data_IF_760242879739
#
_entry.id   IF_760242879739
#
_cell.length_a   1.000
_cell.length_b   1.000
_cell.length_c   1.000
_cell.angle_alpha   90.00
_cell.angle_beta   90.00
_cell.angle_gamma   90.00
#
_symmetry.space_group_name_H-M   'P 1'
#
loop_
_entity.id
_entity.type
_entity.pdbx_description
1 polymer ?
#
# COMPACT_ATOMS: atom_id res chain seq x y z
N UNK A 1 4.34 -7.10 29.55
CA UNK A 1 5.13 -8.31 30.59
C UNK A 1 6.29 -8.70 30.11
N UNK A 2 6.67 -8.15 29.19
CA UNK A 2 8.22 -9.29 28.22
C UNK A 2 8.30 -10.87 28.09
N UNK A 3 7.48 -11.07 28.24
CA UNK A 3 7.40 -12.97 28.18
C UNK A 3 7.30 -12.65 26.75
N UNK A 4 7.81 -14.25 26.03
CA UNK A 4 8.49 -14.18 24.68
C UNK A 4 6.93 -14.61 24.26
N UNK A 5 6.44 -14.25 23.09
CA UNK A 5 5.46 -14.83 22.01
C UNK A 5 6.09 -15.61 21.20
N UNK A 6 5.20 -16.83 20.15
CA UNK A 6 5.38 -17.49 19.47
C UNK A 6 4.69 -16.59 17.89
N UNK A 7 5.36 -17.22 16.85
CA UNK A 7 4.91 -16.16 15.83
C UNK A 7 3.87 -16.34 15.35
N UNK A 8 2.60 -17.69 15.81
CA UNK A 8 1.30 -17.37 15.70
C UNK A 8 0.32 -16.36 16.49
N UNK A 9 0.91 -16.34 17.90
CA UNK A 9 0.44 -15.18 18.55
C UNK A 9 0.28 -13.82 17.95
N UNK A 10 2.14 -13.84 17.37
CA UNK A 10 2.13 -12.05 16.74
C UNK A 10 1.63 -12.00 15.79
N UNK A 11 1.28 -12.96 15.33
CA UNK A 11 0.19 -12.67 13.86
C UNK A 11 -1.56 -12.28 14.62
N UNK A 12 -1.79 -13.10 15.47
CA UNK A 12 -3.14 -13.00 16.20
C UNK A 12 -3.55 -12.28 16.64
N UNK A 13 -2.06 -11.52 17.22
CA UNK A 13 -2.81 -9.89 18.14
C UNK A 13 -2.00 -8.37 16.83
N UNK A 14 -1.56 -9.20 15.92
CA UNK A 14 -1.91 -8.23 14.55
C UNK A 14 0.37 -7.64 14.60
N UNK A 15 0.69 -7.95 15.07
CA UNK A 15 2.23 -7.54 15.87
C UNK A 15 2.93 -7.83 14.00
N UNK A 16 2.46 -9.68 13.72
CA UNK A 16 3.24 -9.28 12.25
C UNK A 16 2.11 -9.88 10.91
N UNK A 17 2.58 -9.66 9.47
CA UNK A 17 0.99 -9.66 8.81
C UNK A 17 1.17 -11.56 8.57
N UNK A 18 1.76 -11.98 8.55
CA UNK A 18 2.02 -13.56 8.32
C UNK A 18 3.34 -14.20 9.03
N UNK A 19 2.87 -15.81 9.00
CA UNK A 19 3.68 -16.97 9.49
C UNK A 19 3.70 -17.59 8.55
N UNK A 20 5.21 -18.13 8.14
CA UNK A 20 5.40 -19.29 6.81
C UNK A 20 6.77 -19.67 7.26
N UNK A 21 6.58 -21.35 7.09
CA UNK A 21 8.22 -22.49 7.63
C UNK A 21 9.33 -20.81 7.08
N UNK A 22 10.50 -21.36 7.51
CA UNK A 22 12.01 -20.73 7.55
C UNK A 22 12.17 -21.35 6.13
N UNK A 23 11.82 -22.18 5.59
CA UNK A 23 12.28 -21.90 4.12
C UNK A 23 11.52 -21.25 3.10
N UNK A 24 10.34 -20.77 3.15
CA UNK A 24 9.22 -20.06 2.92
C UNK A 24 9.81 -18.63 2.73
N UNK A 25 10.44 -18.40 3.66
CA UNK A 25 10.79 -16.89 4.24
C UNK A 25 10.71 -15.61 3.27
N UNK A 26 12.29 -16.41 3.11
CA UNK A 26 12.89 -15.35 1.92
C UNK A 26 12.23 -15.38 0.49
N UNK A 27 11.50 -16.29 -0.15
CA UNK A 27 10.65 -16.12 -1.32
C UNK A 27 9.17 -14.86 -0.60
N UNK A 28 8.63 -15.39 0.36
CA UNK A 28 7.33 -15.04 0.70
C UNK A 28 7.12 -13.26 0.99
N UNK A 29 9.19 -12.74 1.34
CA UNK A 29 8.93 -11.62 1.42
C UNK A 29 9.61 -10.64 0.02
N UNK A 30 10.47 -11.47 -0.68
CA UNK A 30 10.28 -11.04 -2.12
C UNK A 30 9.18 -11.03 -2.97
N UNK A 31 8.45 -11.97 -2.65
CA UNK A 31 7.10 -11.49 -3.44
C UNK A 31 6.21 -10.37 -3.36
N UNK A 32 6.15 -10.48 -1.85
CA UNK A 32 5.39 -9.32 -1.24
C UNK A 32 6.20 -8.03 -1.96
N UNK A 33 7.53 -7.98 -1.79
CA UNK A 33 8.26 -6.53 -1.92
C UNK A 33 7.83 -6.33 -4.10
N UNK A 34 7.98 -7.41 -4.50
CA UNK A 34 8.01 -7.11 -6.17
C UNK A 34 6.69 -6.62 -6.63
N UNK A 35 5.78 -7.18 -5.36
CA UNK A 35 4.22 -6.75 -6.13
C UNK A 35 3.75 -5.49 -5.44
N UNK A 36 4.59 -4.95 -4.52
CA UNK A 36 4.34 -3.26 -3.91
C UNK A 36 5.86 -2.53 -4.97
N UNK A 37 6.16 -3.23 -5.47
CA UNK A 37 7.36 -2.21 -6.22
C UNK A 37 6.67 -2.30 -8.12
N UNK A 38 5.88 -3.11 -8.21
CA UNK A 38 5.04 -3.28 -9.36
C UNK A 38 4.55 -1.95 -9.28
N UNK A 39 3.99 -1.63 -8.80
CA UNK A 39 3.08 -0.37 -8.55
C UNK A 39 3.77 1.22 -8.98
N UNK A 40 3.11 2.02 -9.53
CA UNK A 40 3.44 3.25 -9.39
C UNK A 40 4.05 3.99 -8.40
N UNK A 41 5.35 4.29 -8.28
CA UNK A 41 5.93 4.51 -7.10
C UNK A 41 5.53 5.87 -6.04
N UNK A 42 5.23 6.94 -7.37
CA UNK A 42 4.43 8.28 -7.19
C UNK A 42 2.79 8.10 -6.15
N UNK A 43 2.10 7.16 -6.48
CA UNK A 43 0.77 6.90 -6.44
C UNK A 43 0.71 6.06 -4.79
N UNK A 44 1.83 5.27 -4.56
CA UNK A 44 2.47 4.41 -3.07
C UNK A 44 2.34 6.00 -2.14
N UNK A 45 3.35 6.55 -2.67
CA UNK A 45 3.97 7.43 -1.65
C UNK A 45 2.96 8.66 -1.00
N UNK A 46 1.97 9.01 -2.96
CA UNK A 46 1.05 9.78 -2.09
C UNK A 46 -0.43 9.41 -1.02
N UNK A 47 -0.52 8.02 -1.39
CA UNK A 47 -1.19 6.97 -0.61
C UNK A 47 -0.62 7.39 0.47
N UNK A 48 0.41 6.27 1.27
CA UNK A 48 1.40 6.55 2.18
C UNK A 48 1.30 8.17 3.48
N UNK A 49 1.94 8.75 2.45
CA UNK A 49 1.29 10.11 3.11
C UNK A 49 0.00 10.72 3.53
N UNK A 50 -0.79 10.54 2.61
CA UNK A 50 -2.33 10.81 3.00
C UNK A 50 -2.59 9.73 3.88
N UNK A 51 -2.40 8.36 4.15
CA UNK A 51 -2.53 7.88 5.13
C UNK A 51 -2.28 7.93 7.06
N UNK A 52 -1.17 8.65 6.90
CA UNK A 52 0.21 9.22 7.75
C UNK A 52 -0.55 10.09 8.59
N UNK A 53 -1.64 11.35 7.11
CA UNK A 53 -1.53 12.82 7.60
C UNK A 53 -3.33 13.24 8.34
N UNK A 54 -3.92 12.10 7.71
CA UNK A 54 -5.37 12.24 7.55
C UNK A 54 -5.87 11.31 8.91
N UNK A 55 -5.04 10.66 9.54
CA UNK A 55 -5.10 9.75 10.89
C UNK A 55 -5.06 10.44 12.02
N UNK A 56 -4.45 11.65 11.81
CA UNK A 56 -4.50 12.67 13.25
C UNK A 56 -5.86 13.76 13.06
N UNK A 57 -6.49 13.35 11.87
CA UNK A 57 -7.75 14.91 11.29
C UNK A 57 -9.23 14.42 12.10
N UNK A 58 -9.61 15.33 12.37
CA UNK A 58 -11.02 14.75 12.28
C UNK A 58 -11.60 13.74 11.44
N UNK A 59 -13.08 13.27 11.53
CA UNK A 59 -13.46 12.47 10.52
C UNK A 59 -14.05 13.74 9.28
N UNK A 60 -14.49 14.70 9.80
CA UNK A 60 -14.88 15.48 8.48
C UNK A 60 -13.56 16.48 7.97
N UNK A 61 -12.57 16.62 8.61
CA UNK A 61 -11.32 16.93 8.19
C UNK A 61 -10.59 16.28 7.28
N UNK A 62 -11.03 14.59 7.75
CA UNK A 62 -9.94 13.67 7.03
C UNK A 62 -10.61 13.56 5.59
N UNK A 63 -12.20 13.39 5.15
CA UNK A 63 -12.76 13.10 4.35
C UNK A 63 -12.63 14.58 3.31
N UNK A 64 -12.50 15.53 3.55
CA UNK A 64 -12.10 16.48 2.62
C UNK A 64 -10.92 16.60 2.34
N UNK A 65 -9.55 16.14 3.27
CA UNK A 65 -8.07 16.27 2.98
C UNK A 65 -7.97 14.73 1.50
N UNK A 66 -8.53 13.72 2.41
CA UNK A 66 -8.53 12.70 1.33
C UNK A 66 -9.19 13.13 0.06
N UNK A 67 -10.21 13.46 0.02
CA UNK A 67 -11.15 14.13 -1.54
C UNK A 67 -10.22 14.17 -2.37
N UNK A 68 -9.29 15.71 -1.96
CA UNK A 68 -8.45 16.34 -2.83
C UNK A 68 -7.60 16.22 -3.18
N UNK A 69 -6.95 15.10 -2.14
CA UNK A 69 -5.62 13.97 -2.50
C UNK A 69 -5.83 13.00 -4.05
N UNK A 70 -7.51 12.33 -3.62
CA UNK A 70 -7.54 11.55 -4.55
C UNK A 70 -7.64 11.97 -5.99
N UNK A 71 -8.43 13.54 -6.16
CA UNK A 71 -9.01 14.42 -7.29
C UNK A 71 -7.47 14.43 -7.74
N UNK A 72 -6.54 15.53 -6.76
CA UNK A 72 -4.78 15.36 -7.16
C UNK A 72 -4.16 14.32 -7.88
N UNK A 73 -4.47 12.96 -7.24
CA UNK A 73 -4.09 11.91 -7.61
C UNK A 73 -4.18 11.62 -9.11
N UNK A 74 -5.88 11.47 -9.43
CA UNK A 74 -6.40 11.12 -10.81
C UNK A 74 -5.54 12.08 -11.87
N UNK A 75 -5.79 13.33 -11.75
CA UNK A 75 -4.89 14.08 -12.58
C UNK A 75 -3.66 13.74 -13.56
N UNK A 76 -2.74 13.12 -12.78
CA UNK A 76 -1.65 12.64 -12.90
C UNK A 76 -1.39 11.12 -13.74
N UNK A 77 -0.38 11.50 -14.53
CA UNK A 77 -0.55 10.49 -15.32
C UNK A 77 -0.42 8.96 -15.32
N UNK A 78 0.50 8.59 -14.15
CA UNK A 78 0.11 7.12 -13.95
C UNK A 78 -1.41 6.45 -13.51
N UNK A 79 -2.39 7.67 -12.61
CA UNK A 79 -3.80 7.38 -12.42
C UNK A 79 -4.46 7.14 -13.83
N UNK A 80 -3.80 7.75 -14.92
CA UNK A 80 -4.85 7.48 -16.14
C UNK A 80 -4.52 6.33 -16.86
N UNK A 81 -2.90 6.56 -16.72
CA UNK A 81 -2.40 5.02 -17.25
C UNK A 81 -2.95 3.67 -16.81
N UNK A 82 -3.23 3.54 -14.70
CA UNK A 82 -3.50 2.84 -14.06
C UNK A 82 -4.81 1.98 -14.59
N UNK A 83 -6.07 3.47 -15.06
CA UNK A 83 -7.50 3.18 -15.35
C UNK A 83 -7.37 2.66 -16.84
N UNK A 84 -6.65 3.19 -17.81
CA UNK A 84 -6.88 2.90 -19.31
C UNK A 84 -5.99 0.89 -18.97
N UNK A 85 -5.00 0.84 -18.28
CA UNK A 85 -4.48 -0.50 -18.62
C UNK A 85 -5.48 -1.41 -18.57
N UNK A 86 -5.91 -1.29 -16.69
CA UNK A 86 -7.16 -1.88 -16.31
C UNK A 86 -8.53 -2.20 -17.60
N UNK A 87 -8.97 -1.56 -18.18
CA UNK A 87 -9.54 -1.49 -19.51
C UNK A 87 -9.48 -2.03 -20.09
N UNK A 88 -8.10 -2.29 -20.73
CA UNK A 88 -7.30 -2.69 -21.91
C UNK A 88 -7.33 -3.92 -21.65
N UNK A 89 -7.30 -4.66 -20.12
CA UNK A 89 -6.60 -5.95 -19.63
C UNK A 89 -4.87 -5.91 -19.67
N UNK A 90 -4.14 -4.98 -20.00
CA UNK A 90 -2.71 -5.27 -19.94
C UNK A 90 -2.09 -4.77 -18.33
N UNK A 91 -0.79 -4.67 -18.41
CA UNK A 91 -0.45 -4.49 -17.67
C UNK A 91 0.31 -2.65 -17.61
N UNK A 92 0.43 -1.91 -16.65
CA UNK A 92 0.26 -0.65 -16.82
C UNK A 92 2.19 -0.45 -17.00
N UNK A 93 2.18 0.76 -17.72
CA UNK A 93 3.77 1.78 -17.86
C UNK A 93 3.53 2.32 -16.91
N UNK A 94 4.18 2.34 -15.97
CA UNK A 94 4.10 3.67 -15.34
C UNK A 94 5.47 4.82 -15.35
N UNK A 95 5.23 5.56 -15.18
CA UNK A 95 6.11 7.11 -14.93
C UNK A 95 6.63 7.47 -14.06
N UNK A 96 5.85 7.53 -13.02
CA UNK A 96 5.88 8.09 -11.49
C UNK A 96 5.22 9.83 -12.03
N UNK A 97 4.42 10.20 -12.87
CA UNK A 97 4.14 11.02 -13.32
C UNK A 97 2.58 11.56 -13.13
#
# INVERSE_FOLDING_TARGET
>A
TGDFIDAKKAKEIGLINNVVSKNELTSKVNKLAEKISSKSSLTVSIGKRAFYKQSEMSLSEAYSYTSQTMTDNLLKHDAKEGIKAFMDKRSPEWRDE
#
